data_IF_857977602751
#
_entry.id   IF_857977602751
#
_cell.length_a   1.000
_cell.length_b   1.000
_cell.length_c   1.000
_cell.angle_alpha   90.00
_cell.angle_beta   90.00
_cell.angle_gamma   90.00
#
_symmetry.space_group_name_H-M   'P 1'
#
loop_
_entity.id
_entity.type
_entity.pdbx_description
1 polymer ?
#
# COMPACT_ATOMS: atom_id res chain seq x y z
N UNK A 1 19.16 -2.91 -5.89
CA UNK A 1 17.89 -1.81 -6.05
C UNK A 1 18.88 -1.09 -5.24
N UNK A 2 19.72 -1.10 -3.56
CA UNK A 2 19.90 -0.77 -2.44
C UNK A 2 20.70 1.05 -2.66
N UNK A 3 21.76 0.11 -3.32
CA UNK A 3 22.72 1.29 -4.58
C UNK A 3 22.34 2.53 -5.45
N UNK A 4 21.43 1.99 -5.59
CA UNK A 4 20.40 3.15 -6.91
C UNK A 4 19.98 3.71 -6.23
N UNK A 5 19.21 3.28 -4.99
CA UNK A 5 18.67 4.19 -4.17
C UNK A 5 19.25 5.35 -3.74
N UNK A 6 20.14 5.13 -3.05
CA UNK A 6 21.39 5.65 -2.28
C UNK A 6 22.15 7.04 -3.36
N UNK A 7 21.93 7.00 -4.66
CA UNK A 7 22.19 7.92 -5.23
C UNK A 7 21.29 9.10 -6.07
N UNK A 8 20.31 8.91 -5.01
CA UNK A 8 19.78 9.99 -5.19
C UNK A 8 20.33 11.33 -4.32
N UNK A 9 21.05 10.83 -3.13
CA UNK A 9 21.51 11.96 -1.76
C UNK A 9 22.54 12.75 -2.52
N UNK A 10 22.63 14.35 -2.69
CA UNK A 10 23.33 15.00 -2.73
C UNK A 10 23.96 15.82 -2.13
N UNK A 11 25.22 16.73 -3.00
CA UNK A 11 25.94 17.17 -1.83
C UNK A 11 25.42 17.63 -0.83
N UNK A 12 25.94 17.89 0.45
CA UNK A 12 24.91 19.05 1.82
C UNK A 12 23.85 18.99 1.49
N UNK A 13 23.09 18.05 0.75
CA UNK A 13 21.52 18.29 0.83
C UNK A 13 20.90 17.30 2.11
N UNK A 14 20.24 17.38 3.60
CA UNK A 14 20.03 16.10 4.21
C UNK A 14 19.04 15.03 3.58
N UNK A 15 19.56 14.06 4.16
CA UNK A 15 19.00 12.58 3.66
C UNK A 15 18.12 12.14 5.08
N UNK A 16 16.49 11.88 4.76
CA UNK A 16 16.17 11.22 5.27
C UNK A 16 15.37 9.89 5.43
N UNK A 17 15.97 8.53 6.29
CA UNK A 17 15.55 7.90 5.67
C UNK A 17 14.25 7.05 7.39
N UNK A 18 12.97 5.95 6.37
CA UNK A 18 12.80 5.50 7.57
C UNK A 18 13.01 3.59 7.32
N UNK A 19 13.64 3.52 6.90
CA UNK A 19 14.32 2.54 6.75
C UNK A 19 14.49 1.36 7.75
N UNK A 20 14.44 0.13 8.94
CA UNK A 20 14.71 -0.35 10.07
C UNK A 20 15.95 -1.13 10.05
N UNK A 21 16.12 -1.43 8.87
CA UNK A 21 16.86 -2.65 8.44
C UNK A 21 18.34 -1.92 8.41
N UNK A 22 19.49 -2.83 9.87
CA UNK A 22 20.74 -1.94 10.24
C UNK A 22 21.43 -1.60 8.74
N UNK A 23 21.72 -3.05 7.54
CA UNK A 23 22.31 -2.48 6.93
C UNK A 23 21.76 -1.66 6.09
N UNK A 24 20.76 -1.68 5.67
CA UNK A 24 20.48 -0.82 4.74
C UNK A 24 20.40 0.71 5.33
N UNK A 25 20.45 1.13 6.34
CA UNK A 25 20.84 2.61 7.11
C UNK A 25 22.48 2.63 6.90
N UNK A 26 22.92 1.78 7.42
CA UNK A 26 24.54 1.40 7.11
C UNK A 26 25.20 2.70 5.66
N UNK A 27 24.81 1.44 4.75
CA UNK A 27 24.73 1.83 3.61
C UNK A 27 23.96 3.84 2.82
N UNK A 28 23.22 3.76 3.87
CA UNK A 28 22.61 5.67 3.41
C UNK A 28 23.26 6.44 3.89
N UNK A 29 23.88 5.89 5.62
CA UNK A 29 24.69 6.69 5.90
C UNK A 29 26.51 7.06 5.43
N UNK A 30 26.69 5.72 5.02
CA UNK A 30 28.13 5.74 4.29
C UNK A 30 27.92 6.71 2.65
N UNK A 31 26.97 6.76 2.64
CA UNK A 31 26.35 7.58 1.19
C UNK A 31 26.75 8.65 1.69
N UNK A 32 25.68 9.07 2.33
CA UNK A 32 25.49 10.46 3.21
C UNK A 32 26.73 11.17 3.46
N UNK A 33 27.59 10.56 4.40
CA UNK A 33 28.93 11.28 4.23
C UNK A 33 30.28 11.27 3.35
N UNK A 34 30.12 10.48 2.40
CA UNK A 34 30.63 10.64 0.81
C UNK A 34 29.78 12.49 0.13
N UNK A 35 28.68 12.29 0.51
CA UNK A 35 28.11 13.46 0.10
C UNK A 35 27.92 14.90 1.26
N UNK A 36 28.68 14.87 2.20
CA UNK A 36 28.50 15.58 3.45
C UNK A 36 27.57 15.95 3.36
N UNK A 37 26.45 15.12 3.49
CA UNK A 37 24.74 15.15 3.69
C UNK A 37 24.79 14.76 4.99
N UNK A 38 23.62 15.42 5.94
CA UNK A 38 22.88 15.01 7.11
C UNK A 38 22.44 13.83 6.99
N UNK A 39 22.52 12.60 7.75
CA UNK A 39 21.43 11.57 7.99
C UNK A 39 20.86 12.31 8.77
N UNK A 40 19.11 12.05 8.75
CA UNK A 40 17.93 11.69 9.88
C UNK A 40 17.94 10.62 9.71
N UNK A 41 17.76 9.80 10.83
CA UNK A 41 17.16 8.59 10.54
C UNK A 41 15.50 8.56 11.47
N UNK A 42 14.19 8.47 10.66
CA UNK A 42 13.27 8.64 10.70
C UNK A 42 12.71 7.74 11.65
N UNK A 43 13.23 6.56 12.37
CA UNK A 43 12.28 5.53 12.88
C UNK A 43 12.80 5.81 14.21
N UNK A 44 13.63 6.60 14.99
CA UNK A 44 13.72 7.05 16.42
C UNK A 44 12.43 8.25 16.20
N UNK A 45 11.82 8.81 15.95
CA UNK A 45 10.45 9.84 15.56
C UNK A 45 9.32 9.15 16.08
N UNK A 46 8.76 9.69 17.24
CA UNK A 46 7.41 9.23 17.48
C UNK A 46 6.10 9.82 16.59
N UNK A 47 5.06 9.12 16.24
CA UNK A 47 4.28 9.63 15.86
C UNK A 47 2.60 10.76 16.62
N UNK A 48 2.48 11.29 17.31
CA UNK A 48 1.48 11.87 18.01
C UNK A 48 -0.08 12.41 17.49
N UNK A 49 0.64 12.59 15.91
CA UNK A 49 -0.83 13.18 14.68
C UNK A 49 -1.61 11.93 14.47
N UNK A 50 -3.12 11.84 14.55
CA UNK A 50 -3.71 11.56 13.58
C UNK A 50 -3.52 11.58 12.23
N UNK A 51 -4.27 10.67 11.30
CA UNK A 51 -4.29 10.76 9.65
C UNK A 51 -5.73 10.10 9.31
N UNK A 52 -5.74 10.78 8.28
CA UNK A 52 -6.94 9.87 7.26
C UNK A 52 -6.45 8.36 6.49
N UNK A 53 -5.13 8.32 6.79
CA UNK A 53 -4.46 7.27 5.82
C UNK A 53 -4.42 5.86 7.06
N UNK A 54 -5.28 5.03 6.72
CA UNK A 54 -6.13 4.04 8.13
C UNK A 54 -4.99 2.94 7.75
N UNK A 55 -4.26 2.93 6.92
CA UNK A 55 -3.02 1.42 6.80
C UNK A 55 -2.17 1.45 7.58
N UNK A 56 -1.75 0.53 8.37
CA UNK A 56 -1.07 0.38 9.88
C UNK A 56 0.35 0.98 9.42
N UNK A 57 0.80 0.68 8.15
CA UNK A 57 2.11 1.16 7.85
C UNK A 57 2.04 2.30 7.54
N UNK A 58 1.62 3.04 7.45
CA UNK A 58 1.10 4.78 7.37
C UNK A 58 2.03 5.54 8.75
N UNK A 59 2.01 4.16 10.02
CA UNK A 59 2.90 5.44 10.89
C UNK A 59 4.48 5.17 10.45
N UNK A 60 4.86 4.34 9.95
CA UNK A 60 6.03 4.44 9.10
C UNK A 60 6.53 5.81 8.27
N UNK A 61 5.48 6.03 7.25
CA UNK A 61 5.43 6.93 6.32
C UNK A 61 5.43 7.99 7.09
N UNK A 62 4.57 8.09 8.46
CA UNK A 62 4.37 9.57 9.17
C UNK A 62 5.26 10.10 9.62
N UNK A 63 6.54 9.14 10.15
CA UNK A 63 7.69 9.51 10.73
C UNK A 63 8.57 9.94 9.84
N UNK A 64 8.18 9.61 8.46
CA UNK A 64 9.30 10.36 7.17
C UNK A 64 8.77 11.55 7.01
N UNK A 65 7.52 11.90 7.41
CA UNK A 65 7.28 13.39 6.94
C UNK A 65 7.11 14.07 8.22
N UNK A 66 7.27 14.15 9.70
CA UNK A 66 7.77 14.36 10.46
C UNK A 66 8.94 14.50 10.28
N UNK A 67 10.32 13.78 10.51
CA UNK A 67 11.27 14.29 9.97
C UNK A 67 11.63 15.28 9.05
N UNK A 68 10.90 15.41 7.50
CA UNK A 68 10.97 16.26 6.70
C UNK A 68 10.45 17.48 7.30
N UNK A 69 9.48 17.79 7.97
CA UNK A 69 8.53 18.87 8.25
C UNK A 69 10.46 20.04 9.02
N UNK A 70 10.52 19.11 10.42
CA UNK A 70 11.73 19.29 11.11
C UNK A 70 12.94 19.46 10.41
N UNK A 71 13.47 19.20 9.09
CA UNK A 71 14.57 19.32 8.42
C UNK A 71 14.15 20.37 7.44
N UNK A 72 12.55 20.70 6.86
CA UNK A 72 12.65 22.13 6.13
C UNK A 72 12.34 23.35 6.93
N UNK A 73 11.75 23.07 8.31
CA UNK A 73 11.60 24.10 8.93
C UNK A 73 13.40 24.49 9.75
N UNK A 74 14.48 23.37 9.85
CA UNK A 74 15.81 23.74 10.00
C UNK A 74 16.22 24.95 8.54
N UNK A 75 15.80 24.76 7.56
CA UNK A 75 16.07 25.50 6.62
C UNK A 75 15.23 26.70 6.38
N UNK A 76 14.28 27.37 7.32
CA UNK A 76 13.65 28.47 7.61
C UNK A 76 12.64 28.44 6.89
N UNK A 77 11.95 27.09 7.01
CA UNK A 77 11.02 27.48 6.12
C UNK A 77 9.48 27.07 6.92
N UNK A 78 8.38 27.93 6.55
CA UNK A 78 7.60 28.45 8.00
C UNK A 78 6.43 27.28 7.90
N UNK A 79 6.37 26.08 8.77
CA UNK A 79 5.16 25.11 8.37
C UNK A 79 4.93 25.11 10.09
N UNK A 80 3.57 25.52 10.04
CA UNK A 80 3.12 25.79 11.54
C UNK A 80 2.54 24.24 12.34
N UNK A 81 2.64 23.71 13.44
CA UNK A 81 1.89 22.77 13.65
C UNK A 81 0.50 22.16 13.27
N UNK A 82 -0.14 23.20 13.48
CA UNK A 82 -1.59 23.32 12.84
C UNK A 82 -1.60 23.08 11.42
N UNK A 83 -0.70 23.35 10.48
CA UNK A 83 -0.42 23.02 9.25
C UNK A 83 -0.28 21.53 9.01
N UNK A 84 0.82 21.12 9.97
CA UNK A 84 0.92 19.32 9.73
C UNK A 84 -0.14 18.91 10.43
N UNK A 85 -0.82 18.78 11.48
CA UNK A 85 -1.85 18.81 11.98
C UNK A 85 -3.31 18.79 10.68
N UNK A 86 -3.55 19.38 10.35
CA UNK A 86 -4.40 19.60 9.42
C UNK A 86 -4.03 18.87 8.10
N UNK A 87 -2.50 18.91 7.73
CA UNK A 87 -2.26 18.19 6.43
C UNK A 87 -2.16 16.85 6.63
N UNK A 88 -1.79 16.22 7.85
CA UNK A 88 -1.93 14.75 7.71
C UNK A 88 -3.54 14.29 8.31
N UNK A 89 -4.21 15.12 8.62
CA UNK A 89 -5.82 14.69 8.75
C UNK A 89 -6.63 14.78 7.66
N UNK A 90 -6.21 15.43 6.55
CA UNK A 90 -6.93 15.15 5.32
C UNK A 90 -5.81 15.23 4.04
N UNK A 91 -5.25 14.27 4.09
CA UNK A 91 -3.93 13.89 3.10
C UNK A 91 -4.83 13.69 1.70
N UNK A 92 -6.01 12.93 1.51
CA UNK A 92 -6.94 12.24 0.57
C UNK A 92 -7.47 13.27 -0.10
N UNK A 93 -8.28 14.38 0.98
CA UNK A 93 -8.58 15.45 0.49
C UNK A 93 -7.32 16.55 0.15
N UNK A 94 -6.29 16.83 0.39
CA UNK A 94 -5.91 17.75 0.01
C UNK A 94 -4.95 17.53 -1.48
N UNK A 95 -4.48 15.91 -1.82
CA UNK A 95 -3.58 15.23 -2.84
C UNK A 95 -4.24 14.27 -3.63
N UNK A 96 -5.76 13.98 -3.14
CA UNK A 96 -5.95 12.57 -4.00
C UNK A 96 -5.41 12.07 -3.96
N UNK A 97 -4.30 11.28 -2.81
CA UNK A 97 -3.26 10.20 -2.87
C UNK A 97 -4.86 8.85 -2.60
N UNK A 98 -5.27 8.25 -3.39
CA UNK A 98 -5.92 7.23 -3.07
C UNK A 98 -5.74 6.07 -2.69
N UNK A 99 -6.16 4.72 -2.26
CA UNK A 99 -5.18 3.21 -2.32
C UNK A 99 -4.79 3.27 -1.60
N UNK A 100 -3.96 3.59 -0.19
CA UNK A 100 -3.78 3.55 0.87
C UNK A 100 -4.46 3.15 1.78
N UNK A 101 -5.10 1.85 1.59
CA UNK A 101 -6.18 1.01 3.00
C UNK A 101 -7.29 1.95 2.80
N UNK A 102 -7.68 2.58 1.26
CA UNK A 102 -9.21 3.50 0.87
C UNK A 102 -10.10 2.36 1.40
N UNK A 103 -11.28 3.30 2.77
CA UNK A 103 -12.09 2.76 2.25
C UNK A 103 -13.55 3.37 1.16
N UNK A 104 -13.88 2.44 0.21
CA UNK A 104 -14.65 2.57 -1.03
C UNK A 104 -15.90 2.88 -0.01
N UNK A 105 -16.54 1.84 0.53
CA UNK A 105 -17.76 1.94 0.94
C UNK A 105 -18.33 0.78 2.30
N UNK A 106 -19.09 1.48 2.95
CA UNK A 106 -18.93 0.90 4.25
C UNK A 106 -20.15 -0.09 4.29
N UNK A 107 -21.41 -0.13 3.36
CA UNK A 107 -21.80 -1.35 3.50
C UNK A 107 -22.06 -1.86 1.89
N UNK A 108 -22.21 -2.88 1.81
CA UNK A 108 -20.80 -3.88 2.65
C UNK A 108 -19.63 -3.03 2.92
N UNK A 109 -18.65 -3.32 3.74
CA UNK A 109 -17.34 -2.78 3.74
C UNK A 109 -16.29 -2.85 3.15
N UNK A 110 -15.83 -1.94 2.25
CA UNK A 110 -14.95 -2.30 0.88
C UNK A 110 -13.95 -1.52 0.77
N UNK A 111 -12.57 -2.28 1.20
CA UNK A 111 -11.62 -1.27 1.39
C UNK A 111 -10.53 -1.94 -0.03
N UNK A 112 -9.88 -0.53 -0.33
CA UNK A 112 -8.71 -1.10 -1.62
C UNK A 112 -7.48 -0.48 -1.30
N UNK A 113 -6.37 -1.91 -1.61
CA UNK A 113 -4.99 -1.41 -0.96
C UNK A 113 -4.47 -1.98 -2.80
N UNK A 114 -3.17 -0.67 -2.86
CA UNK A 114 -2.36 -0.24 -4.20
C UNK A 114 -0.95 -1.30 -3.58
N UNK A 115 -0.67 -1.40 -2.21
CA UNK A 115 0.32 -2.83 -1.91
C UNK A 115 0.47 -4.04 -3.19
N UNK A 116 1.80 -3.74 -3.91
CA UNK A 116 2.00 -4.85 -4.81
C UNK A 116 3.55 -5.21 -4.70
N UNK A 117 4.08 -4.28 -3.91
CA UNK A 117 5.75 -5.71 -3.56
C UNK A 117 5.19 -6.27 -2.28
N UNK A 118 6.13 -7.71 -2.19
CA UNK A 118 6.12 -8.07 -1.22
C UNK A 118 5.60 -7.43 0.08
N UNK A 119 6.62 -7.12 0.94
CA UNK A 119 6.68 -6.18 2.02
C UNK A 119 5.37 -5.54 2.01
N UNK A 120 4.59 -4.88 0.82
CA UNK A 120 3.44 -4.02 0.86
C UNK A 120 2.27 -5.18 1.33
N UNK A 121 2.24 -6.00 0.32
CA UNK A 121 1.03 -7.10 0.84
C UNK A 121 1.35 -7.97 2.30
N UNK A 122 2.07 -8.01 2.66
CA UNK A 122 2.86 -8.37 3.88
C UNK A 122 2.29 -7.48 5.22
N UNK A 123 2.11 -6.37 5.06
CA UNK A 123 1.35 -5.22 6.23
C UNK A 123 0.22 -5.25 5.60
N UNK A 124 -0.29 -5.36 4.33
CA UNK A 124 -2.07 -5.36 4.56
C UNK A 124 -2.95 -6.32 4.49
N UNK A 125 -1.53 -7.86 4.76
CA UNK A 125 -3.08 -8.84 5.06
C UNK A 125 -2.87 -9.31 6.26
N UNK A 126 -1.41 -8.78 6.73
CA UNK A 126 -1.18 -8.71 8.23
C UNK A 126 -2.57 -8.08 9.23
N UNK A 127 -3.12 -6.19 8.50
CA UNK A 127 -3.87 -6.04 8.81
C UNK A 127 -5.80 -6.59 8.80
N UNK A 128 -5.51 -7.27 7.51
CA UNK A 128 -6.78 -8.01 6.98
C UNK A 128 -7.02 -9.10 7.76
N UNK A 129 -5.49 -9.85 8.42
CA UNK A 129 -6.12 -10.75 9.39
C UNK A 129 -6.29 -10.44 10.74
N UNK A 130 -6.19 -8.99 11.17
CA UNK A 130 -6.39 -8.78 12.43
C UNK A 130 -8.52 -8.22 12.43
N UNK A 131 -8.89 -8.01 11.02
CA UNK A 131 -10.46 -7.83 11.15
C UNK A 131 -11.05 -9.28 11.10
N UNK A 132 -12.24 -8.83 11.91
CA UNK A 132 -12.86 -10.59 12.07
C UNK A 132 -13.68 -10.55 11.11
N UNK A 133 -14.38 -9.73 10.06
CA UNK A 133 -14.93 -10.31 9.35
C UNK A 133 -14.23 -11.30 8.46
N UNK A 134 -15.46 -12.19 7.79
CA UNK A 134 -15.17 -13.22 6.57
C UNK A 134 -14.99 -12.42 5.76
N UNK A 135 -13.90 -12.29 4.97
CA UNK A 135 -13.26 -11.25 3.64
C UNK A 135 -13.27 -12.11 2.34
N UNK A 136 -14.13 -10.91 1.49
CA UNK A 136 -14.14 -11.16 -0.10
C UNK A 136 -13.46 -10.57 -0.58
N UNK A 137 -11.68 -11.55 -1.08
CA UNK A 137 -10.52 -11.05 -1.71
C UNK A 137 -10.40 -11.16 -3.07
N UNK A 138 -10.23 -9.62 -3.74
CA UNK A 138 -10.30 -9.49 -4.90
C UNK A 138 -8.85 -8.59 -5.67
N UNK A 139 -8.20 -10.24 -6.42
CA UNK A 139 -6.56 -9.54 -6.05
C UNK A 139 -6.21 -10.26 -7.49
N UNK A 140 -5.63 -9.26 -7.94
CA UNK A 140 -4.78 -9.11 -9.31
C UNK A 140 -3.32 -8.77 -9.15
N UNK A 141 -2.34 -9.20 -10.39
CA UNK A 141 -1.11 -9.36 -10.64
C UNK A 141 -0.66 -9.04 -12.15
N UNK A 142 0.65 -8.63 -12.20
CA UNK A 142 1.49 -8.29 -13.33
C UNK A 142 2.14 -9.37 -13.34
N UNK A 143 3.32 -9.79 -14.21
CA UNK A 143 3.73 -10.61 -14.93
C UNK A 143 4.83 -11.58 -14.18
N UNK A 144 5.66 -10.38 -13.68
CA UNK A 144 6.68 -10.50 -13.06
C UNK A 144 6.66 -10.64 -11.66
N UNK A 145 5.14 -10.91 -10.81
CA UNK A 145 4.66 -10.78 -9.49
C UNK A 145 5.42 -12.48 -9.35
N UNK A 146 5.96 -12.77 -8.39
CA UNK A 146 6.09 -14.08 -7.88
C UNK A 146 5.35 -14.64 -7.51
N UNK A 147 4.06 -15.19 -7.50
CA UNK A 147 2.62 -15.76 -7.40
C UNK A 147 2.73 -16.35 -5.68
N UNK A 148 3.47 -17.83 -5.98
CA UNK A 148 4.36 -18.30 -4.94
C UNK A 148 4.24 -17.81 -3.53
N UNK A 149 5.28 -16.66 -3.55
CA UNK A 149 5.67 -15.64 -2.22
C UNK A 149 4.44 -15.32 -1.80
N UNK A 150 3.31 -14.93 -2.69
CA UNK A 150 2.05 -14.23 -2.19
C UNK A 150 1.07 -15.27 -1.35
N UNK A 151 1.08 -16.50 -2.11
CA UNK A 151 0.02 -17.22 -1.89
C UNK A 151 0.58 -17.60 -0.28
N UNK A 152 1.71 -17.87 -0.18
CA UNK A 152 2.01 -18.17 1.56
C UNK A 152 1.80 -17.40 2.39
N UNK A 153 1.29 -15.57 2.40
CA UNK A 153 1.02 -15.01 3.43
C UNK A 153 -0.38 -14.56 3.01
N UNK A 154 -1.11 -15.12 1.83
CA UNK A 154 -3.05 -15.10 2.10
C UNK A 154 -3.35 -15.34 3.31
N UNK A 155 -4.42 -14.22 3.45
CA UNK A 155 -5.30 -14.61 4.47
C UNK A 155 -6.37 -15.77 4.29
N UNK A 156 -6.25 -16.96 5.76
CA UNK A 156 -6.55 -18.11 5.04
C UNK A 156 -8.11 -18.14 4.87
N UNK A 157 -8.31 -17.44 5.89
CA UNK A 157 -10.36 -17.23 6.06
C UNK A 157 -10.77 -16.49 5.11
N UNK A 158 -11.01 -16.66 3.83
CA UNK A 158 -11.36 -15.74 2.60
C UNK A 158 -11.82 -16.46 1.65
N UNK A 159 -13.19 -15.64 0.72
CA UNK A 159 -13.00 -16.33 -0.66
C UNK A 159 -12.47 -15.53 -1.89
N UNK A 160 -11.35 -15.66 -2.46
CA UNK A 160 -10.59 -15.13 -3.59
C UNK A 160 -11.67 -15.24 -4.58
N UNK A 161 -11.07 -14.23 -5.55
CA UNK A 161 -12.04 -13.39 -7.12
C UNK A 161 -10.28 -13.41 -7.30
N UNK A 162 -9.91 -13.73 -8.20
CA UNK A 162 -8.13 -13.36 -8.74
C UNK A 162 -9.10 -12.81 -10.43
N UNK A 163 -8.44 -11.62 -10.53
CA UNK A 163 -8.83 -10.88 -11.77
C UNK A 163 -7.10 -10.70 -12.25
N UNK A 164 -8.09 -10.46 -13.98
CA UNK A 164 -6.68 -9.96 -14.63
C UNK A 164 -6.66 -7.87 -14.68
N UNK A 165 -5.78 -7.53 -14.25
CA UNK A 165 -6.04 -5.65 -14.92
C UNK A 165 -5.52 -5.85 -16.17
N UNK A 166 -6.38 -4.27 -16.82
CA UNK A 166 -6.60 -4.19 -17.83
C UNK A 166 -5.32 -3.87 -18.68
N UNK A 167 -4.09 -3.84 -18.08
CA UNK A 167 -3.03 -3.41 -18.95
C UNK A 167 -1.92 -5.00 -19.89
N UNK A 168 -1.43 -4.62 -20.39
CA UNK A 168 -0.73 -5.20 -21.71
C UNK A 168 0.23 -6.54 -20.58
N UNK A 169 0.89 -6.04 -19.51
CA UNK A 169 1.52 -6.98 -18.30
C UNK A 169 0.28 -7.54 -17.39
N UNK A 170 -0.13 -7.68 -17.45
CA UNK A 170 -1.65 -7.91 -16.35
C UNK A 170 -1.57 -9.65 -16.84
N UNK A 171 -1.19 -10.19 -16.01
CA UNK A 171 -1.07 -11.83 -16.08
C UNK A 171 -1.94 -12.33 -15.68
N UNK A 172 -2.59 -13.21 -16.37
CA UNK A 172 -4.02 -13.99 -16.61
C UNK A 172 -4.07 -14.65 -15.76
N UNK A 173 -5.23 -15.07 -14.25
CA UNK A 173 -5.12 -15.96 -13.29
C UNK A 173 -4.74 -17.29 -13.88
N UNK A 174 -5.40 -17.77 -14.87
CA UNK A 174 -5.29 -19.23 -15.48
C UNK A 174 -3.82 -19.51 -16.13
N UNK A 175 -2.78 -18.91 -15.74
CA UNK A 175 -1.48 -18.56 -16.06
C UNK A 175 -0.53 -19.03 -14.87
N UNK A 176 -1.55 -19.19 -13.61
CA UNK A 176 -0.93 -19.78 -12.51
C UNK A 176 -1.95 -20.45 -11.63
N UNK A 177 -2.81 -20.99 -12.19
CA UNK A 177 -4.25 -21.61 -11.73
C UNK A 177 -3.33 -22.97 -10.96
N UNK A 178 -2.72 -23.64 -11.36
CA UNK A 178 -1.73 -24.88 -11.02
C UNK A 178 -1.24 -24.35 -9.14
N UNK A 179 -1.21 -23.03 -9.41
CA UNK A 179 -0.55 -23.07 -7.78
C UNK A 179 -1.93 -22.55 -6.87
N UNK A 180 -2.42 -22.23 -7.51
CA UNK A 180 -3.87 -21.92 -6.54
C UNK A 180 -4.66 -23.34 -6.03
N UNK A 181 -4.56 -24.46 -7.10
CA UNK A 181 -4.99 -25.12 -6.49
C UNK A 181 -4.27 -26.24 -5.51
N UNK A 182 -2.83 -25.77 -5.60
CA UNK A 182 -1.73 -26.51 -4.84
C UNK A 182 -2.04 -25.72 -3.32
N UNK A 183 -2.35 -24.40 -3.31
CA UNK A 183 -2.88 -23.78 -2.25
C UNK A 183 -4.18 -24.20 -1.63
N UNK A 184 -4.65 -24.85 -2.13
CA UNK A 184 -5.78 -25.51 -1.80
C UNK A 184 -7.04 -24.59 -0.79
N UNK A 185 -6.60 -23.56 -1.75
CA UNK A 185 -7.89 -21.74 -1.29
C UNK A 185 -9.04 -22.04 -2.03
N UNK A 186 -10.28 -21.42 -1.59
CA UNK A 186 -11.09 -21.12 -2.23
C UNK A 186 -11.50 -20.16 -2.95
N UNK A 187 -11.25 -20.32 -4.39
CA UNK A 187 -11.56 -19.16 -5.58
C UNK A 187 -11.90 -19.25 -6.77
N UNK A 188 -12.12 -18.20 -7.04
CA UNK A 188 -12.75 -18.00 -8.71
C UNK A 188 -11.74 -16.86 -10.07
N UNK A 189 -11.77 -17.04 -10.94
CA UNK A 189 -10.90 -16.41 -11.58
C UNK A 189 -12.41 -15.99 -12.52
N UNK A 190 -10.91 -14.43 -13.15
CA UNK A 190 -12.44 -13.61 -13.68
C UNK A 190 -11.46 -12.70 -14.66
N UNK A 191 -11.31 -12.45 -16.18
CA UNK A 191 -10.46 -11.54 -17.07
C UNK A 191 -10.86 -10.29 -16.50
N UNK A 192 -11.64 -9.48 -15.83
CA UNK A 192 -11.67 -8.26 -15.54
C UNK A 192 -11.51 -8.19 -14.14
N UNK A 193 -11.50 -6.92 -13.33
CA UNK A 193 -11.46 -6.82 -12.36
C UNK A 193 -12.49 -6.10 -11.85
N UNK A 194 -13.52 -5.64 -12.83
CA UNK A 194 -14.73 -5.27 -12.47
C UNK A 194 -15.70 -6.39 -12.15
N UNK A 195 -15.43 -7.80 -13.13
CA UNK A 195 -16.27 -9.01 -13.01
C UNK A 195 -15.95 -9.09 -11.28
N UNK A 196 -14.51 -9.64 -11.24
CA UNK A 196 -14.64 -9.88 -10.01
C UNK A 196 -15.09 -9.40 -8.66
N UNK A 197 -15.15 -8.15 -8.77
CA UNK A 197 -15.60 -7.16 -7.88
C UNK A 197 -17.31 -7.23 -7.56
N UNK A 198 -17.86 -7.41 -9.28
CA UNK A 198 -19.21 -7.59 -8.94
C UNK A 198 -19.79 -8.67 -8.42
N UNK A 199 -18.82 -10.32 -8.53
CA UNK A 199 -18.99 -11.40 -8.21
C UNK A 199 -18.93 -11.11 -6.32
N UNK A 200 -17.69 -10.80 -5.87
CA UNK A 200 -17.26 -10.32 -4.83
C UNK A 200 -18.52 -10.02 -4.01
N UNK A 201 -19.02 -8.73 -4.44
CA UNK A 201 -20.15 -7.89 -3.98
C UNK A 201 -22.02 -8.39 -3.95
N UNK A 202 -22.05 -9.71 -5.14
CA UNK A 202 -23.08 -10.62 -4.85
C UNK A 202 -23.23 -11.71 -4.17
N UNK A 203 -21.83 -12.24 -3.77
CA UNK A 203 -21.75 -13.04 -2.75
C UNK A 203 -21.49 -12.69 -1.32
N UNK A 204 -20.77 -11.24 -1.00
CA UNK A 204 -20.74 -10.94 0.27
C UNK A 204 -22.08 -10.26 1.37
N UNK A 205 -21.95 -10.89 2.46
CA UNK A 205 -22.79 -10.60 3.53
C UNK A 205 -22.89 -9.45 4.02
N UNK A 206 -24.21 -8.86 5.03
CA UNK A 206 -24.14 -7.69 5.38
C UNK A 206 -22.84 -7.68 6.26
N UNK A 207 -22.06 -8.35 6.89
CA UNK A 207 -21.28 -8.65 8.08
C UNK A 207 -20.24 -9.24 8.20
N UNK A 208 -19.82 -9.75 6.66
CA UNK A 208 -18.50 -9.11 6.06
C UNK A 208 -17.98 -8.09 5.08
N UNK A 209 -16.85 -8.58 4.67
CA UNK A 209 -16.20 -7.36 3.74
C UNK A 209 -15.58 -7.71 2.57
N UNK A 210 -15.31 -6.38 1.83
CA UNK A 210 -14.43 -6.98 0.24
C UNK A 210 -13.28 -6.14 0.60
N UNK A 211 -11.88 -6.78 0.03
CA UNK A 211 -11.26 -6.11 -0.15
C UNK A 211 -10.48 -6.16 -1.51
N UNK A 212 -10.04 -5.32 -2.28
CA UNK A 212 -9.88 -5.35 -3.70
C UNK A 212 -7.74 -4.40 -3.22
N UNK A 213 -7.16 -5.45 -4.38
CA UNK A 213 -5.81 -5.23 -4.18
C UNK A 213 -4.85 -5.96 -5.47
N UNK A 214 -3.54 -6.19 -4.84
CA UNK A 214 -2.27 -6.64 -5.09
C UNK A 214 -1.80 -6.17 -6.30
N UNK A 215 -1.92 -5.29 -6.57
CA UNK A 215 -1.40 -4.40 -7.67
C UNK A 215 -2.19 -2.47 -8.05
N UNK A 216 -1.28 -1.94 -8.38
CA UNK A 216 -1.82 -0.36 -8.34
C UNK A 216 -2.65 -0.42 -9.73
N UNK A 217 -2.63 -1.18 -10.69
CA UNK A 217 -3.22 -1.61 -11.44
C UNK A 217 -4.68 -1.81 -11.41
N UNK A 218 -4.98 -3.03 -10.61
CA UNK A 218 -6.13 -3.56 -10.21
C UNK A 218 -7.17 -2.22 -9.64
N UNK A 219 -6.41 -1.73 -8.72
CA UNK A 219 -7.09 -0.22 -8.30
C UNK A 219 -7.14 1.20 -9.01
N UNK A 220 -6.36 1.44 -9.90
CA UNK A 220 -6.84 1.78 -11.25
C UNK A 220 -8.12 1.38 -11.92
N UNK A 221 -8.36 0.45 -12.54
CA UNK A 221 -9.79 -0.37 -13.14
C UNK A 221 -10.73 -0.38 -12.68
N UNK A 222 -10.59 -0.49 -11.05
CA UNK A 222 -11.57 -0.50 -10.22
C UNK A 222 -12.06 0.98 -9.97
N UNK A 223 -11.31 1.53 -9.73
CA UNK A 223 -11.89 3.32 -9.34
C UNK A 223 -11.88 3.81 -10.70
N UNK A 224 -11.71 3.92 -11.35
CA UNK A 224 -11.61 4.37 -12.88
C UNK A 224 -13.47 3.37 -13.33
N UNK A 225 -14.13 2.62 -13.46
CA UNK A 225 -14.92 2.29 -13.21
C UNK A 225 -16.49 2.40 -12.12
N UNK A 226 -16.34 2.55 -10.91
CA UNK A 226 -16.65 2.16 -9.81
C UNK A 226 -16.43 3.84 -9.21
N UNK A 227 -15.61 4.61 -9.09
CA UNK A 227 -15.61 6.05 -8.13
C UNK A 227 -16.58 7.04 -9.01
N UNK A 228 -18.04 7.84 -8.37
CA UNK A 228 -18.44 8.79 -8.96
C UNK A 228 -17.69 9.91 -9.55
N UNK A 229 -17.21 10.17 -10.38
CA UNK A 229 -16.59 11.49 -11.11
C UNK A 229 -18.17 12.65 -10.59
N UNK A 230 -18.03 13.01 -9.44
CA UNK A 230 -18.46 14.31 -9.31
C UNK A 230 -18.46 15.65 -10.32
N UNK A 231 -19.03 15.42 -11.51
CA UNK A 231 -19.45 16.29 -12.19
C UNK A 231 -19.94 17.56 -11.85
#
# INVERSE_FOLDING_TARGET
>A
MRRKKAGIIKHQTPIISGDEKPIVKAIIQEKAKENEAIFIDATTLSTPYETDLKGKYQRKNQRVVLALVEALRGQKISISEESVKAGLLNVQQNTNFLGRWFEFSQHPLTICDTGHNQAGLEEVFAQLNEMPQFKHIVLGFVNDKKIDEVLRILPPNAQYYFVKPSIHRGRHPQDYENLLQEANISYQIFDEVNKGYNAARQHCRENEMIFIGGSNFVIGDFLEKNLERKK
#
